data_IF_508720820885
#
_entry.id   IF_508720820885
#
_cell.length_a   1.000
_cell.length_b   1.000
_cell.length_c   1.000
_cell.angle_alpha   90.00
_cell.angle_beta   90.00
_cell.angle_gamma   90.00
#
_symmetry.space_group_name_H-M   'P 1'
#
loop_
_entity.id
_entity.type
_entity.pdbx_description
1 polymer ?
#
# COMPACT_ATOMS: atom_id res chain seq x y z
N UNK A 1 -24.26 34.94 -18.76
CA UNK A 1 -23.46 33.94 -19.68
C UNK A 1 -23.40 32.88 -18.69
N UNK A 2 -23.41 31.17 -19.05
CA UNK A 2 -23.18 30.20 -18.32
C UNK A 2 -21.49 30.70 -17.98
N UNK A 3 -21.25 29.92 -16.51
CA UNK A 3 -19.72 30.00 -15.93
C UNK A 3 -18.73 29.47 -16.96
N UNK A 4 -17.88 29.91 -17.22
CA UNK A 4 -16.81 28.76 -18.44
C UNK A 4 -16.59 27.53 -17.52
N UNK A 5 -16.38 27.40 -16.19
CA UNK A 5 -16.64 26.29 -15.48
C UNK A 5 -17.30 25.36 -15.50
N UNK A 6 -18.36 25.59 -16.31
CA UNK A 6 -19.72 24.55 -16.15
C UNK A 6 -19.75 23.98 -17.74
N UNK A 7 -19.44 25.18 -18.76
CA UNK A 7 -19.30 24.63 -19.99
C UNK A 7 -18.05 24.60 -20.91
N UNK A 8 -17.17 24.82 -20.09
CA UNK A 8 -15.67 24.31 -20.98
C UNK A 8 -15.47 23.10 -20.92
N UNK A 9 -15.22 21.90 -21.92
CA UNK A 9 -15.05 20.86 -21.73
C UNK A 9 -14.45 19.94 -20.66
N UNK A 10 -13.29 20.61 -20.93
CA UNK A 10 -12.14 20.25 -19.72
C UNK A 10 -12.72 20.81 -18.07
N UNK A 11 -12.70 22.16 -18.02
CA UNK A 11 -13.17 22.69 -17.08
C UNK A 11 -14.35 21.57 -16.34
N UNK A 12 -15.41 21.17 -16.75
CA UNK A 12 -16.28 20.65 -16.76
C UNK A 12 -16.12 19.02 -15.80
N UNK A 13 -15.12 18.63 -16.25
CA UNK A 13 -14.74 17.26 -15.66
C UNK A 13 -14.16 17.91 -14.29
N UNK A 14 -13.54 18.72 -14.19
CA UNK A 14 -12.86 18.95 -12.54
C UNK A 14 -13.83 19.90 -12.00
N UNK A 15 -15.19 20.46 -12.33
CA UNK A 15 -16.02 20.89 -11.79
C UNK A 15 -16.61 20.13 -11.06
N UNK A 16 -17.30 19.07 -11.56
CA UNK A 16 -18.04 18.38 -11.43
C UNK A 16 -17.48 16.51 -10.61
N UNK A 17 -16.17 16.98 -10.71
CA UNK A 17 -15.11 15.68 -9.86
C UNK A 17 -14.91 16.57 -8.67
N UNK A 18 -14.84 17.84 -8.66
CA UNK A 18 -13.83 18.36 -7.44
C UNK A 18 -14.76 19.94 -6.78
N UNK A 19 -15.57 20.43 -7.58
CA UNK A 19 -16.17 21.66 -7.39
C UNK A 19 -17.79 21.59 -6.78
N UNK A 20 -18.51 21.22 -7.74
CA UNK A 20 -19.88 20.88 -7.48
C UNK A 20 -19.81 19.54 -7.18
N UNK A 21 -19.20 18.43 -6.92
CA UNK A 21 -19.62 17.34 -6.51
C UNK A 21 -20.53 17.07 -5.23
N UNK A 22 -21.11 16.76 -5.22
CA UNK A 22 -22.83 16.86 -4.35
C UNK A 22 -21.79 16.00 -3.07
N UNK A 23 -21.42 16.11 -2.10
CA UNK A 23 -21.22 15.09 -1.00
C UNK A 23 -21.79 14.83 0.53
N UNK A 24 -22.01 13.57 0.89
CA UNK A 24 -22.84 13.51 2.18
C UNK A 24 -22.04 14.81 3.40
N UNK A 25 -22.85 15.20 3.59
CA UNK A 25 -22.59 16.27 4.71
C UNK A 25 -21.73 15.81 6.18
N UNK A 26 -21.96 14.42 6.33
CA UNK A 26 -21.50 13.78 7.52
C UNK A 26 -20.56 12.63 7.04
N UNK A 27 -19.85 12.81 5.84
CA UNK A 27 -18.11 12.50 6.09
C UNK A 27 -17.23 12.30 7.20
N UNK A 28 -16.26 11.97 7.96
CA UNK A 28 -15.70 12.22 8.74
C UNK A 28 -14.70 12.40 8.31
N UNK A 29 -13.07 12.20 9.48
CA UNK A 29 -11.98 12.59 8.89
C UNK A 29 -11.59 11.03 7.78
N UNK A 30 -11.93 9.85 8.47
CA UNK A 30 -11.52 8.95 7.33
C UNK A 30 -11.90 8.83 5.89
N UNK A 31 -12.77 9.68 5.60
CA UNK A 31 -12.85 9.82 4.10
C UNK A 31 -11.90 10.89 3.43
N UNK A 32 -10.91 11.62 4.56
CA UNK A 32 -9.19 12.37 3.93
C UNK A 32 -8.77 11.41 3.62
N UNK A 33 -8.48 9.83 3.57
CA UNK A 33 -7.59 9.08 2.99
C UNK A 33 -7.58 8.94 1.73
N UNK A 34 -8.39 9.24 0.89
CA UNK A 34 -8.45 9.11 -0.50
C UNK A 34 -7.89 10.18 -0.68
N UNK A 35 -7.47 11.45 -0.93
CA UNK A 35 -7.14 12.76 -1.30
C UNK A 35 -5.93 12.74 -0.78
N UNK A 36 -5.40 11.88 0.69
CA UNK A 36 -4.28 11.69 0.93
C UNK A 36 -3.35 10.70 -0.29
N UNK A 37 -4.07 10.08 -0.02
CA UNK A 37 -3.35 8.91 -1.40
C UNK A 37 -2.82 9.26 -2.51
N UNK A 38 -3.85 10.13 -2.98
CA UNK A 38 -3.36 11.25 -4.49
C UNK A 38 -2.24 11.97 -4.11
N UNK A 39 -2.32 12.48 -2.88
CA UNK A 39 -0.89 13.49 -2.44
C UNK A 39 0.25 12.95 -2.33
N UNK A 40 0.10 11.44 -1.82
CA UNK A 40 1.06 10.73 -1.33
C UNK A 40 1.58 10.45 -3.00
N UNK A 41 0.97 9.82 -3.56
CA UNK A 41 1.14 9.05 -5.18
C UNK A 41 2.05 10.39 -5.88
N UNK A 42 1.29 11.44 -5.63
CA UNK A 42 1.98 12.90 -6.65
C UNK A 42 3.44 13.33 -5.73
N UNK A 43 3.59 12.88 -4.91
CA UNK A 43 4.26 13.12 -3.83
C UNK A 43 5.73 12.27 -4.80
N UNK A 44 5.50 10.99 -4.43
CA UNK A 44 6.38 9.44 -4.59
C UNK A 44 6.57 9.82 -6.27
N UNK A 45 5.96 10.35 -7.47
CA UNK A 45 6.03 10.24 -8.65
C UNK A 45 7.46 11.42 -8.90
N UNK A 46 7.03 12.96 -7.83
CA UNK A 46 7.55 13.92 -7.89
C UNK A 46 9.31 13.65 -7.63
N UNK A 47 9.13 12.75 -6.48
CA UNK A 47 10.38 12.64 -5.94
C UNK A 47 11.30 11.65 -6.92
N UNK A 48 10.51 10.46 -6.73
CA UNK A 48 11.07 9.19 -7.92
C UNK A 48 11.63 10.43 -9.12
N UNK A 49 10.93 10.97 -9.64
CA UNK A 49 11.51 11.33 -11.34
C UNK A 49 12.95 12.09 -10.66
N UNK A 50 12.97 13.28 -9.64
CA UNK A 50 13.96 13.75 -9.47
C UNK A 50 15.54 12.69 -8.80
N UNK A 51 15.15 11.45 -8.39
CA UNK A 51 15.93 10.75 -7.63
C UNK A 51 16.31 10.01 -9.00
N UNK A 52 15.70 9.53 -10.04
CA UNK A 52 15.95 8.86 -11.35
C UNK A 52 16.28 9.97 -12.06
N UNK A 53 16.60 11.08 -12.02
CA UNK A 53 17.80 11.56 -12.69
C UNK A 53 19.42 11.74 -12.62
N UNK A 54 19.70 10.84 -11.09
CA UNK A 54 20.83 11.00 -10.87
C UNK A 54 21.14 9.64 -10.19
N UNK A 55 20.50 8.76 -10.65
CA UNK A 55 20.37 7.30 -10.06
C UNK A 55 21.12 6.30 -11.24
N UNK A 56 22.18 5.17 -11.09
CA UNK A 56 22.11 4.13 -12.04
C UNK A 56 21.74 3.30 -12.10
N UNK A 57 21.18 2.21 -12.62
CA UNK A 57 20.51 1.06 -12.46
C UNK A 57 21.46 -0.30 -13.04
N UNK A 58 22.74 -0.24 -12.44
CA UNK A 58 23.79 -1.03 -12.73
C UNK A 58 24.07 -1.57 -11.94
N UNK A 59 24.34 -3.00 -10.89
CA UNK A 59 24.86 -3.37 -9.85
C UNK A 59 26.18 -3.01 -9.07
N UNK A 60 26.97 -2.49 -10.43
CA UNK A 60 28.60 -1.91 -9.59
C UNK A 60 28.37 -0.31 -9.01
N UNK A 61 27.08 -0.15 -8.96
CA UNK A 61 27.35 1.60 -9.06
C UNK A 61 25.85 1.83 -8.31
N UNK A 62 24.90 0.80 -8.46
CA UNK A 62 23.80 1.22 -8.03
C UNK A 62 23.50 2.01 -6.51
N UNK A 63 24.14 1.05 -5.36
CA UNK A 63 24.24 1.62 -4.42
C UNK A 63 25.27 2.65 -3.93
N UNK A 64 26.33 3.41 -4.83
CA UNK A 64 27.14 4.17 -4.99
C UNK A 64 26.17 5.59 -5.07
N UNK A 65 24.98 5.19 -6.59
CA UNK A 65 24.61 6.30 -6.66
C UNK A 65 23.73 7.37 -6.50
N UNK A 66 23.16 6.10 -5.29
CA UNK A 66 21.98 6.28 -4.03
C UNK A 66 22.65 7.67 -3.20
N UNK A 67 24.64 6.90 -2.71
CA UNK A 67 25.01 7.52 -1.73
C UNK A 67 25.52 8.78 -2.50
N UNK A 68 26.19 8.79 -3.53
CA UNK A 68 26.05 9.97 -4.42
C UNK A 68 25.09 11.00 -4.64
N UNK A 69 23.47 10.56 -4.51
CA UNK A 69 22.77 11.48 -4.29
C UNK A 69 22.78 12.23 -3.06
N UNK A 70 22.46 11.40 -1.88
CA UNK A 70 22.77 11.70 -0.57
C UNK A 70 23.76 13.03 -0.38
N UNK A 71 24.98 12.44 -1.17
CA UNK A 71 26.28 13.63 -0.28
C UNK A 71 26.39 14.81 -1.09
N UNK A 72 26.14 14.25 -2.83
CA UNK A 72 26.73 15.46 -3.51
C UNK A 72 25.84 16.19 -4.08
N UNK A 73 24.57 15.34 -4.11
CA UNK A 73 23.52 15.92 -4.83
C UNK A 73 22.87 17.50 -4.20
N UNK A 74 22.49 18.94 -4.25
CA UNK A 74 22.00 19.32 -3.66
C UNK A 74 20.47 19.31 -3.36
N UNK A 75 20.18 19.24 -2.43
CA UNK A 75 19.13 18.81 -1.32
C UNK A 75 18.38 17.34 -1.82
N UNK A 76 19.83 16.56 -2.27
CA UNK A 76 19.19 14.96 -2.76
C UNK A 76 18.62 13.77 -1.37
N UNK A 77 19.80 14.14 -0.25
CA UNK A 77 19.29 13.19 0.95
C UNK A 77 17.56 14.15 1.35
N UNK A 78 17.41 15.24 1.36
CA UNK A 78 16.14 15.80 1.29
C UNK A 78 15.32 14.86 0.62
N UNK A 79 15.19 14.50 -0.96
CA UNK A 79 14.04 14.30 -1.56
C UNK A 79 14.64 12.51 -1.34
N UNK A 80 15.95 12.37 -1.44
CA UNK A 80 15.92 10.72 -0.97
C UNK A 80 14.92 10.18 0.47
N UNK A 81 14.85 10.87 1.57
CA UNK A 81 14.22 10.66 2.36
C UNK A 81 12.87 10.84 2.49
N UNK A 82 12.34 11.78 2.12
CA UNK A 82 11.08 11.94 1.36
C UNK A 82 10.24 11.04 0.35
N UNK A 83 11.26 10.57 -0.60
CA UNK A 83 10.76 9.61 -0.86
C UNK A 83 10.71 8.09 -0.24
N UNK A 84 11.63 8.17 0.26
CA UNK A 84 11.95 6.59 1.28
C UNK A 84 10.64 6.60 2.83
N UNK A 85 10.10 8.07 3.19
CA UNK A 85 9.77 7.96 4.16
C UNK A 85 8.01 7.56 3.80
N UNK A 86 8.23 8.60 2.72
CA UNK A 86 6.79 9.02 1.49
C UNK A 86 6.21 7.36 1.11
N UNK A 87 6.87 6.78 0.95
CA UNK A 87 6.41 5.23 0.73
C UNK A 87 5.96 4.66 2.30
N UNK A 88 6.47 4.48 3.37
CA UNK A 88 5.34 4.42 4.19
C UNK A 88 4.36 5.25 4.79
N UNK A 89 4.50 6.56 4.63
CA UNK A 89 3.27 7.21 4.62
C UNK A 89 1.84 7.11 3.67
N UNK A 90 2.01 6.53 2.21
CA UNK A 90 1.70 5.73 1.47
C UNK A 90 0.82 4.93 2.04
N UNK A 91 1.78 3.79 2.61
CA UNK A 91 1.10 2.20 2.88
C UNK A 91 -0.02 2.54 4.36
N UNK A 92 0.31 3.42 5.25
CA UNK A 92 -0.34 4.27 6.31
C UNK A 92 -1.50 4.62 6.36
N UNK A 93 -1.39 5.36 4.81
CA UNK A 93 -2.65 5.83 4.28
C UNK A 93 -4.01 4.84 3.79
N UNK A 94 -3.06 3.96 2.77
CA UNK A 94 -4.03 3.07 2.30
C UNK A 94 -4.37 1.70 3.05
N UNK A 95 -3.86 1.21 4.59
CA UNK A 95 -4.48 0.69 5.62
C UNK A 95 -5.76 1.40 5.96
N UNK A 96 -5.29 2.83 6.34
CA UNK A 96 -6.27 3.69 7.00
C UNK A 96 -7.58 3.68 5.83
N UNK A 97 -7.46 3.35 4.64
CA UNK A 97 -8.55 4.01 3.51
C UNK A 97 -9.29 2.80 3.37
N UNK A 98 -8.20 1.35 3.85
CA UNK A 98 -9.28 -0.35 3.74
C UNK A 98 -10.34 -0.23 4.91
N UNK A 99 -9.20 0.29 5.86
CA UNK A 99 -9.41 0.21 7.13
C UNK A 99 -11.08 0.59 7.19
N UNK A 100 -11.76 1.91 6.62
CA UNK A 100 -12.79 2.61 6.93
C UNK A 100 -13.23 2.28 5.62
N UNK A 101 -13.17 1.39 4.78
CA UNK A 101 -13.49 0.86 3.99
C UNK A 101 -14.58 -0.69 4.50
N UNK A 102 -13.87 -1.37 4.89
CA UNK A 102 -14.38 -2.28 6.02
C UNK A 102 -14.96 -1.96 7.14
N UNK A 103 -14.92 -0.82 7.97
CA UNK A 103 -15.71 -0.29 8.89
C UNK A 103 -17.33 0.26 8.84
N UNK A 104 -17.14 0.74 7.26
CA UNK A 104 -18.14 1.20 7.12
C UNK A 104 -18.95 0.75 5.75
N UNK A 105 -18.57 -0.37 5.58
CA UNK A 105 -19.55 -1.29 4.55
C UNK A 105 -19.31 -0.84 2.73
N UNK A 106 -18.01 0.33 2.61
CA UNK A 106 -18.01 1.20 1.24
C UNK A 106 -17.72 -0.24 0.26
N UNK A 107 -16.76 -1.69 0.57
CA UNK A 107 -16.55 -2.64 -0.19
C UNK A 107 -18.37 -3.20 -1.02
N UNK A 108 -19.44 -2.57 -0.63
CA UNK A 108 -20.43 -2.68 -1.25
C UNK A 108 -20.38 -2.10 -2.45
N UNK A 109 -19.93 -1.22 -2.72
CA UNK A 109 -19.59 -0.48 -4.44
C UNK A 109 -18.41 -1.24 -4.67
N UNK A 110 -18.87 -2.52 -5.11
CA UNK A 110 -18.04 -3.21 -5.96
C UNK A 110 -16.93 -2.99 -6.85
N UNK A 111 -16.93 -2.54 -7.74
CA UNK A 111 -16.42 -1.95 -8.42
C UNK A 111 -15.15 -1.07 -7.93
N UNK A 112 -15.54 -0.21 -7.43
CA UNK A 112 -14.84 0.84 -6.48
C UNK A 112 -13.38 -0.16 -5.88
N UNK A 113 -14.34 -0.82 -5.54
CA UNK A 113 -13.27 -1.58 -4.15
C UNK A 113 -12.49 -2.29 -4.55
N UNK A 114 -13.27 -3.07 -5.97
CA UNK A 114 -12.25 -4.27 -6.68
C UNK A 114 -11.04 -3.55 -7.36
N UNK A 115 -11.04 -2.68 -8.23
CA UNK A 115 -9.84 -1.75 -8.54
C UNK A 115 -9.20 -0.95 -7.37
N UNK A 116 -10.02 -0.97 -6.48
CA UNK A 116 -9.23 -0.63 -4.63
C UNK A 116 -8.00 -1.66 -4.40
N UNK A 117 -8.78 -2.98 -4.34
CA UNK A 117 -7.84 -3.55 -4.70
C UNK A 117 -6.43 -3.99 -5.18
N UNK A 118 -7.00 -3.90 -6.48
CA UNK A 118 -6.07 -3.81 -7.71
C UNK A 118 -4.99 -2.89 -7.48
N UNK A 119 -4.94 -1.42 -7.07
CA UNK A 119 -4.74 -0.61 -6.57
C UNK A 119 -3.58 -0.79 -5.53
N UNK A 120 -3.78 -1.39 -4.45
CA UNK A 120 -3.26 -1.92 -3.76
C UNK A 120 -2.19 -3.07 -4.03
N UNK A 121 -2.76 -3.89 -4.66
CA UNK A 121 -1.72 -5.46 -5.73
C UNK A 121 -0.37 -3.93 -6.19
N UNK A 122 -0.78 -3.16 -6.67
CA UNK A 122 0.00 -2.42 -8.05
C UNK A 122 1.27 -1.42 -6.97
N UNK A 123 0.64 -0.73 -6.19
CA UNK A 123 1.19 -0.39 -5.04
C UNK A 123 2.33 -0.99 -4.29
N UNK A 124 1.95 -2.20 -3.90
CA UNK A 124 2.76 -3.25 -3.31
C UNK A 124 4.24 -3.82 -4.33
N UNK A 125 2.98 -3.97 -5.25
CA UNK A 125 4.51 -4.38 -6.42
C UNK A 125 5.80 -3.03 -6.74
N UNK A 126 5.10 -1.99 -6.77
CA UNK A 126 5.59 -0.66 -6.76
C UNK A 126 6.56 -0.57 -5.94
N UNK A 127 6.43 -1.17 -4.80
CA UNK A 127 7.03 -0.42 -3.25
C UNK A 127 8.12 -1.74 -3.32
N UNK A 128 7.92 -2.92 -3.65
CA UNK A 128 8.87 -3.99 -3.52
C UNK A 128 10.09 -3.51 -4.75
N UNK A 129 10.01 -3.17 -6.02
CA UNK A 129 10.46 -3.38 -6.86
C UNK A 129 11.78 -1.64 -6.50
N UNK A 130 11.17 -1.11 -6.19
CA UNK A 130 11.91 0.04 -5.54
C UNK A 130 12.24 -0.16 -4.52
N UNK A 131 12.10 -1.10 -3.27
CA UNK A 131 13.00 -0.83 -2.18
C UNK A 131 14.39 -2.10 -2.50
N UNK A 132 14.48 -2.50 -3.91
CA UNK A 132 15.78 -3.32 -4.51
C UNK A 132 16.83 -2.51 -5.08
N UNK A 133 15.96 -1.19 -5.41
CA UNK A 133 17.29 -0.10 -6.64
C UNK A 133 18.58 0.39 -5.49
N UNK A 134 17.94 0.61 -4.08
CA UNK A 134 19.45 1.21 -3.22
C UNK A 134 20.74 0.16 -3.45
N UNK A 135 20.33 -1.41 -3.54
CA UNK A 135 20.90 -2.51 -4.08
C UNK A 135 22.43 -2.66 -2.58
N UNK A 136 21.31 -2.54 -1.14
CA UNK A 136 21.64 -3.00 -0.02
C UNK A 136 21.76 -4.51 0.27
N UNK A 137 22.31 -4.89 1.54
CA UNK A 137 22.05 -6.29 1.63
C UNK A 137 20.25 -6.62 1.80
N UNK A 138 19.46 -5.76 2.43
CA UNK A 138 18.14 -5.98 2.33
C UNK A 138 17.45 -5.82 1.35
N UNK A 139 18.16 -4.98 0.29
CA UNK A 139 17.39 -4.83 -1.09
C UNK A 139 17.50 -6.69 -1.46
N UNK A 140 19.30 -6.96 -1.94
CA UNK A 140 19.14 -7.85 -2.49
C UNK A 140 18.67 -9.18 -1.88
N UNK A 141 19.06 -9.23 -0.82
CA UNK A 141 18.13 -10.57 0.11
C UNK A 141 17.22 -10.96 -0.06
N UNK A 142 16.07 -9.55 0.23
CA UNK A 142 14.68 -9.44 0.17
C UNK A 142 14.22 -9.91 -1.29
N UNK A 143 14.69 -9.96 -2.45
CA UNK A 143 14.48 -9.74 -3.46
C UNK A 143 14.76 -11.04 -3.38
N UNK A 144 15.70 -11.70 -3.42
CA UNK A 144 16.18 -13.12 -3.81
C UNK A 144 15.22 -13.83 -3.15
N UNK A 145 14.75 -13.81 -1.81
CA UNK A 145 13.49 -14.36 -1.19
C UNK A 145 12.20 -14.82 -1.76
N UNK A 146 11.78 -13.31 -1.82
CA UNK A 146 10.30 -13.18 -2.13
C UNK A 146 10.63 -13.13 -3.81
N UNK A 147 10.79 -13.25 -4.31
CA UNK A 147 10.99 -13.93 -5.89
C UNK A 147 10.90 -15.26 -6.17
N UNK A 148 11.94 -15.89 -5.36
CA UNK A 148 11.76 -16.97 -5.09
C UNK A 148 11.04 -17.96 -4.43
N UNK A 149 9.72 -17.11 -4.24
CA UNK A 149 8.26 -18.15 -3.76
C UNK A 149 7.75 -18.41 -5.26
N UNK A 150 7.66 -17.80 -6.25
CA UNK A 150 7.42 -18.14 -7.19
C UNK A 150 7.43 -19.14 -8.01
N UNK A 151 9.24 -19.92 -7.30
CA UNK A 151 9.45 -21.93 -7.66
C UNK A 151 8.27 -22.36 -6.81
N UNK A 152 7.84 -21.88 -5.88
CA UNK A 152 6.86 -23.21 -5.10
C UNK A 152 5.37 -23.71 -6.44
N UNK A 153 5.34 -22.62 -7.73
CA UNK A 153 4.03 -23.20 -8.78
C UNK A 153 4.60 -24.47 -9.57
N UNK A 154 3.64 -25.25 -9.04
CA UNK A 154 4.30 -26.40 -10.09
C UNK A 154 4.22 -26.65 -11.41
N UNK A 155 5.32 -27.52 -11.57
CA UNK A 155 5.81 -27.50 -13.39
C UNK A 155 6.66 -26.34 -13.82
N UNK A 156 5.98 -25.01 -13.42
CA UNK A 156 6.25 -23.68 -14.19
C UNK A 156 7.25 -22.83 -13.11
N UNK A 157 7.22 -23.02 -12.44
CA UNK A 157 7.73 -22.41 -11.07
C UNK A 157 9.26 -21.76 -11.45
N UNK A 158 10.38 -22.99 -11.59
CA UNK A 158 11.66 -22.26 -11.78
C UNK A 158 11.99 -21.34 -13.12
N UNK A 159 11.29 -21.76 -14.05
CA UNK A 159 11.11 -21.20 -15.98
C UNK A 159 10.63 -19.87 -15.04
N UNK A 160 9.65 -19.76 -14.41
CA UNK A 160 9.23 -18.14 -14.23
C UNK A 160 10.31 -17.28 -12.68
N UNK A 161 10.98 -17.85 -12.38
CA UNK A 161 12.13 -17.61 -11.57
C UNK A 161 12.87 -16.68 -12.51
N UNK A 162 13.42 -17.83 -13.17
CA UNK A 162 14.37 -17.56 -14.13
C UNK A 162 14.43 -16.01 -14.98
N UNK A 163 13.01 -16.08 -15.32
CA UNK A 163 12.53 -15.53 -16.25
C UNK A 163 12.24 -13.90 -15.58
N UNK A 164 11.90 -13.79 -14.55
CA UNK A 164 11.67 -12.89 -13.58
C UNK A 164 13.18 -12.26 -13.47
N UNK A 165 14.31 -13.03 -13.06
CA UNK A 165 15.40 -12.34 -12.51
C UNK A 165 16.33 -12.27 -13.87
N UNK A 166 15.86 -12.76 -15.12
CA UNK A 166 17.19 -12.57 -16.60
C UNK A 166 18.35 -13.58 -16.54
N UNK A 167 18.23 -14.52 -15.39
CA UNK A 167 19.59 -14.99 -15.26
C UNK A 167 19.42 -16.34 -14.20
N UNK A 168 20.07 -16.84 -13.44
CA UNK A 168 20.68 -17.87 -12.46
C UNK A 168 20.02 -17.27 -10.94
N UNK A 169 20.62 -16.23 -10.71
CA UNK A 169 20.40 -15.57 -9.30
C UNK A 169 19.62 -14.19 -9.78
N UNK A 170 19.26 -13.33 -8.84
CA UNK A 170 19.03 -11.77 -8.89
C UNK A 170 20.52 -11.27 -9.15
N UNK A 171 20.40 -10.55 -10.20
CA UNK A 171 21.79 -9.82 -10.58
C UNK A 171 21.32 -8.36 -11.40
N UNK A 172 22.52 -8.09 -12.12
CA UNK A 172 22.21 -7.15 -12.88
C UNK A 172 21.13 -6.84 -13.58
N UNK A 173 20.84 -7.86 -14.56
CA UNK A 173 19.56 -7.56 -15.02
C UNK A 173 18.54 -7.71 -14.77
N UNK A 174 18.60 -8.02 -13.40
CA UNK A 174 17.11 -7.86 -12.67
C UNK A 174 16.91 -6.87 -11.83
N UNK A 175 17.83 -6.12 -11.79
CA UNK A 175 18.37 -4.62 -11.19
C UNK A 175 17.26 -3.85 -12.16
N UNK A 176 18.46 -3.66 -13.65
CA UNK A 176 17.98 -2.34 -14.81
C UNK A 176 16.27 -2.68 -15.05
N UNK A 177 16.12 -4.17 -14.61
CA UNK A 177 14.16 -4.11 -15.30
C UNK A 177 13.36 -3.66 -13.98
N UNK A 178 14.16 -4.11 -12.95
CA UNK A 178 13.38 -3.19 -11.39
C UNK A 178 13.38 -2.34 -11.64
N UNK A 179 13.93 -1.43 -11.64
CA UNK A 179 14.48 0.49 -12.22
C UNK A 179 13.19 0.19 -13.23
N UNK A 180 13.63 -0.10 -14.21
CA UNK A 180 12.12 -0.23 -15.42
C UNK A 180 10.83 -0.25 -14.99
N UNK A 181 10.09 -1.68 -14.53
CA UNK A 181 9.11 -1.42 -13.61
C UNK A 181 8.93 -0.50 -12.64
N UNK A 182 9.62 -0.19 -11.76
CA UNK A 182 9.78 0.98 -10.88
C UNK A 182 9.27 1.97 -11.38
N UNK A 183 9.94 2.47 -12.16
CA UNK A 183 9.37 3.78 -12.75
C UNK A 183 8.20 3.58 -13.62
N UNK A 184 7.57 2.75 -14.63
CA UNK A 184 6.12 2.61 -15.09
C UNK A 184 5.23 2.14 -14.24
N UNK A 185 5.50 1.60 -12.96
CA UNK A 185 4.22 1.34 -12.28
C UNK A 185 3.35 2.31 -11.66
N UNK A 186 3.69 3.61 -11.47
CA UNK A 186 3.61 4.36 -10.39
C UNK A 186 2.32 5.00 -11.24
N UNK A 187 2.32 5.15 -12.89
CA UNK A 187 1.48 5.71 -14.07
C UNK A 187 0.78 4.95 -14.29
N UNK A 188 0.86 3.29 -13.84
CA UNK A 188 -0.15 2.87 -14.18
C UNK A 188 -1.08 2.86 -12.77
N UNK A 189 -0.16 2.92 -11.66
CA UNK A 189 -1.36 3.40 -10.56
C UNK A 189 -2.39 4.70 -10.66
N UNK A 190 -1.75 5.76 -11.20
CA UNK A 190 -2.09 6.68 -11.63
C UNK A 190 -3.34 6.94 -12.49
N UNK A 191 -3.32 5.81 -13.54
CA UNK A 191 -4.43 5.76 -14.25
C UNK A 191 -5.71 5.11 -13.45
N UNK A 192 -5.20 3.68 -12.98
CA UNK A 192 -6.32 2.98 -12.17
C UNK A 192 -6.52 3.92 -10.85
N UNK A 193 -5.83 4.96 -10.70
CA UNK A 193 -6.54 6.17 -9.66
C UNK A 193 -8.05 6.55 -10.17
N UNK A 194 -7.75 6.73 -12.01
CA UNK A 194 -8.97 7.42 -12.41
C UNK A 194 -9.63 6.73 -12.79
N UNK A 195 -10.01 5.50 -12.84
CA UNK A 195 -10.47 4.32 -13.01
C UNK A 195 -11.74 4.55 -11.92
N UNK A 196 -10.68 4.32 -10.63
CA UNK A 196 -11.24 4.08 -8.88
C UNK A 196 -12.28 5.26 -8.95
N UNK A 197 -12.07 6.27 -9.03
CA UNK A 197 -12.33 7.74 -8.79
C UNK A 197 -14.03 7.98 -10.03
N UNK A 198 -13.94 7.05 -11.16
CA UNK A 198 -15.07 7.14 -12.05
C UNK A 198 -15.95 6.37 -11.27
N UNK A 199 -15.66 5.16 -11.02
CA UNK A 199 -16.42 4.18 -10.56
C UNK A 199 -16.98 4.94 -9.09
N UNK A 200 -16.65 5.61 -8.25
CA UNK A 200 -16.83 6.17 -7.57
C UNK A 200 -17.69 7.35 -7.04
N UNK A 201 -17.84 8.10 -8.29
CA UNK A 201 -19.02 9.06 -9.28
C UNK A 201 -20.10 8.60 -9.66
N UNK A 202 -20.10 7.31 -10.22
CA UNK A 202 -21.27 7.04 -10.41
C UNK A 202 -22.32 6.77 -9.21
N UNK A 203 -21.58 6.65 -7.89
CA UNK A 203 -22.41 6.35 -6.84
C UNK A 203 -22.78 7.31 -5.90
N UNK A 204 -21.81 8.12 -5.65
CA UNK A 204 -21.26 9.04 -4.99
C UNK A 204 -20.49 8.67 -3.93
N UNK A 205 -20.10 9.05 -2.56
CA UNK A 205 -19.45 8.95 -1.65
C UNK A 205 -20.31 8.53 -0.70
N UNK A 206 -19.85 6.78 0.07
CA UNK A 206 -20.51 6.47 1.01
C UNK A 206 -20.83 7.39 2.58
N UNK A 207 -20.87 7.14 3.31
CA UNK A 207 -21.07 7.71 5.13
C UNK A 207 -20.96 6.95 6.18
N UNK A 208 -20.48 7.87 7.40
CA UNK A 208 -20.86 6.66 8.52
C UNK A 208 -21.94 6.29 9.22
N UNK A 209 -23.10 6.78 8.85
CA UNK A 209 -24.45 6.16 9.04
C UNK A 209 -25.12 4.64 8.09
N UNK A 210 -24.42 4.14 7.16
CA UNK A 210 -24.62 3.69 5.84
C UNK A 210 -25.74 3.74 5.42
N UNK A 211 -26.73 5.11 5.43
CA UNK A 211 -27.60 5.47 5.16
C UNK A 211 -27.67 6.48 4.16
N UNK A 212 -28.75 6.41 3.03
CA UNK A 212 -29.16 6.95 1.41
C UNK A 212 -28.96 8.90 2.12
N UNK A 213 -28.02 9.36 1.76
CA UNK A 213 -27.52 10.56 1.93
C UNK A 213 -28.12 11.87 1.51
N UNK A 214 -28.93 11.66 0.22
CA UNK A 214 -29.00 12.39 -1.16
C UNK A 214 -30.14 14.00 -0.37
N UNK A 215 -30.88 13.37 0.59
CA UNK A 215 -31.48 14.42 1.40
C UNK A 215 -30.94 15.49 1.83
N UNK A 216 -29.05 15.34 2.23
CA UNK A 216 -28.51 16.14 2.42
C UNK A 216 -27.11 16.00 2.05
N UNK A 217 -26.44 16.28 1.08
CA UNK A 217 -25.74 16.75 0.17
C UNK A 217 -25.22 18.22 0.26
N UNK A 218 -23.79 17.99 0.38
CA UNK A 218 -23.33 19.77 0.34
C UNK A 218 -22.61 19.74 -0.81
N UNK A 219 -21.89 20.84 -1.75
CA UNK A 219 -20.95 20.67 -2.77
C UNK A 219 -19.59 20.10 -1.65
N UNK A 220 -18.98 19.83 -2.96
CA UNK A 220 -17.54 19.50 -1.91
C UNK A 220 -15.95 20.56 -2.02
N UNK A 221 -16.70 21.97 -2.54
CA UNK A 221 -16.15 23.22 -2.80
C UNK A 221 -17.28 23.83 -1.59
N UNK A 222 -16.70 24.96 -0.80
CA UNK A 222 -15.84 24.73 0.14
C UNK A 222 -15.03 23.41 1.19
N UNK A 223 -16.35 23.01 1.77
CA UNK A 223 -16.31 22.33 2.72
C UNK A 223 -15.43 21.58 2.89
N UNK A 224 -14.84 20.28 1.97
CA UNK A 224 -14.36 19.30 2.06
C UNK A 224 -13.00 19.74 1.01
N UNK A 225 -12.57 20.81 0.26
CA UNK A 225 -11.48 21.28 -0.29
C UNK A 225 -10.78 21.59 1.27
N UNK A 226 -11.80 22.61 2.01
CA UNK A 226 -10.42 22.98 3.14
C UNK A 226 -9.81 21.81 4.21
N UNK A 227 -11.53 21.13 4.35
CA UNK A 227 -11.30 20.03 5.23
C UNK A 227 -9.85 18.84 4.73
N UNK A 228 -9.51 18.70 3.26
CA UNK A 228 -8.64 18.09 2.51
C UNK A 228 -7.26 18.61 2.77
N UNK A 229 -6.96 20.23 2.56
CA UNK A 229 -6.01 21.07 3.06
C UNK A 229 -5.42 20.77 4.66
N UNK A 230 -6.63 20.72 5.62
CA UNK A 230 -6.20 20.45 6.98
C UNK A 230 -5.24 19.15 6.70
N UNK A 231 -6.00 18.12 6.01
CA UNK A 231 -5.46 16.37 6.22
C UNK A 231 -3.87 16.59 5.59
N UNK A 232 -4.00 17.51 4.70
CA UNK A 232 -2.54 17.45 3.73
C UNK A 232 -1.55 18.27 4.34
N UNK A 233 -1.65 19.26 5.36
CA UNK A 233 -0.79 19.80 6.10
C UNK A 233 -0.45 19.37 7.34
N UNK A 234 -1.67 18.04 7.95
CA UNK A 234 -0.94 17.08 9.10
C UNK A 234 -0.13 16.23 8.06
N UNK A 235 -0.23 15.10 6.91
CA UNK A 235 0.37 14.70 6.75
C UNK A 235 1.94 15.19 6.27
N UNK A 236 1.97 16.33 5.76
CA UNK A 236 3.32 16.76 5.15
C UNK A 236 4.20 17.34 6.13
N UNK A 237 3.55 17.66 7.24
CA UNK A 237 4.20 18.07 8.48
C UNK A 237 4.87 16.34 9.36
N UNK A 238 3.76 15.72 9.56
CA UNK A 238 4.38 14.38 10.01
C UNK A 238 5.62 13.81 9.44
N UNK A 239 5.43 13.80 7.86
CA UNK A 239 5.99 13.13 6.71
C UNK A 239 8.12 13.74 7.19
N UNK A 240 7.53 15.27 6.73
CA UNK A 240 8.86 16.20 6.77
C UNK A 240 9.18 16.38 8.29
N UNK A 241 8.52 16.08 9.54
CA UNK A 241 9.10 15.94 10.53
C UNK A 241 9.74 14.20 11.14
N UNK A 242 9.56 13.06 9.74
CA UNK A 242 10.25 12.10 10.09
C UNK A 242 11.43 11.79 9.38
N UNK A 243 11.35 12.61 8.29
CA UNK A 243 12.53 12.93 7.18
C UNK A 243 13.51 14.11 7.59
N UNK A 244 13.07 14.72 8.59
CA UNK A 244 14.35 15.73 8.52
C UNK A 244 14.64 15.17 10.33
N UNK A 245 14.16 14.81 11.20
CA UNK A 245 14.69 14.22 12.43
C UNK A 245 14.96 12.79 13.02
N UNK A 246 13.98 12.08 12.47
CA UNK A 246 14.31 10.19 12.58
C UNK A 246 13.89 9.91 10.84
N UNK A 247 14.96 10.37 10.02
CA UNK A 247 14.46 9.53 8.39
C UNK A 247 14.97 8.18 8.64
N UNK A 248 15.51 7.83 9.38
CA UNK A 248 16.08 5.97 9.32
C UNK A 248 15.28 5.36 10.26
N UNK A 249 13.92 5.50 11.10
CA UNK A 249 13.23 4.66 11.97
C UNK A 249 12.32 3.94 11.35
N UNK A 250 12.16 4.06 9.96
CA UNK A 250 11.28 3.05 9.61
C UNK A 250 11.99 1.91 8.56
N UNK A 251 13.05 2.15 8.40
CA UNK A 251 13.99 1.25 7.39
C UNK A 251 15.12 0.46 8.29
N UNK A 252 15.50 -0.73 7.54
CA UNK A 252 16.60 -1.43 8.51
C UNK A 252 17.97 -1.02 8.06
N UNK A 253 18.82 -1.23 9.11
CA UNK A 253 20.27 -0.31 9.25
C UNK A 253 21.01 -1.52 8.22
N UNK A 254 20.47 -2.75 7.99
CA UNK A 254 21.64 -3.46 6.92
C UNK A 254 21.47 -3.37 5.41
N UNK A 255 20.25 -2.42 5.10
CA UNK A 255 20.18 -1.89 3.64
C UNK A 255 21.52 -0.49 3.62
N UNK A 256 22.16 -0.31 4.82
CA UNK A 256 23.26 0.62 4.37
C UNK A 256 24.88 0.05 4.48
N UNK A 257 24.50 -1.11 4.27
CA UNK A 257 26.08 -1.79 3.59
C UNK A 257 25.33 -2.57 2.14
N UNK A 258 26.34 -2.13 1.20
CA UNK A 258 26.14 -2.66 0.37
C UNK A 258 25.90 -4.41 -0.14
N UNK A 259 25.44 -5.05 -1.26
CA UNK A 259 24.69 -6.35 -1.31
C UNK A 259 25.83 -7.17 -1.56
N UNK A 260 25.79 -7.97 -0.90
CA UNK A 260 27.29 -8.86 -0.54
C UNK A 260 26.11 -10.85 -0.94
N UNK A 261 26.58 -11.05 -2.30
CA UNK A 261 25.57 -11.94 -2.66
C UNK A 261 26.42 -13.72 -1.62
N UNK A 262 27.30 -13.34 -0.95
CA UNK A 262 27.88 -14.29 -0.38
C UNK A 262 28.12 -14.18 1.51
N UNK A 263 27.19 -13.34 1.65
CA UNK A 263 26.83 -12.84 3.58
C UNK A 263 25.63 -12.85 3.60
N UNK A 264 24.33 -13.36 4.45
CA UNK A 264 23.77 -13.42 4.56
C UNK A 264 23.27 -12.83 5.61
N UNK A 265 22.19 -11.98 5.57
CA UNK A 265 21.95 -10.79 7.12
C UNK A 265 21.58 -11.95 8.19
N UNK A 266 21.45 -11.71 9.27
CA UNK A 266 21.10 -12.56 10.15
C UNK A 266 19.25 -12.86 10.12
N UNK A 267 18.62 -11.71 9.61
CA UNK A 267 17.47 -11.60 9.57
C UNK A 267 16.75 -11.50 8.81
N UNK A 268 16.80 -12.26 7.56
CA UNK A 268 15.73 -11.52 6.28
C UNK A 268 14.26 -11.18 6.24
N UNK A 269 13.84 -10.02 6.43
CA UNK A 269 12.70 -9.64 6.37
C UNK A 269 12.00 -8.09 5.63
N UNK A 270 11.52 -8.40 4.81
CA UNK A 270 10.55 -7.23 3.88
C UNK A 270 10.66 -5.78 5.05
N UNK A 271 10.26 -4.36 3.99
CA UNK A 271 9.90 -3.74 4.84
C UNK A 271 8.32 -3.71 5.67
N UNK A 272 8.41 -3.04 7.07
CA UNK A 272 7.36 -3.01 7.74
C UNK A 272 5.84 -2.97 7.07
N UNK A 273 5.42 -2.40 6.17
CA UNK A 273 4.26 -2.63 5.57
C UNK A 273 3.82 -4.07 4.96
N UNK A 274 5.16 -4.77 4.96
CA UNK A 274 4.54 -6.29 4.59
C UNK A 274 4.70 -7.31 4.82
N UNK A 275 4.97 -6.73 6.59
CA UNK A 275 5.28 -7.82 7.33
C UNK A 275 4.21 -8.68 8.06
N UNK A 276 2.99 -8.36 8.03
CA UNK A 276 2.01 -9.27 8.03
C UNK A 276 1.66 -10.33 7.59
N UNK A 277 1.37 -9.89 6.08
CA UNK A 277 1.69 -11.14 5.20
C UNK A 277 2.78 -12.10 5.14
N UNK A 278 3.82 -11.66 5.34
CA UNK A 278 5.03 -12.41 5.77
C UNK A 278 5.31 -13.43 6.81
N UNK A 279 4.33 -12.88 7.99
CA UNK A 279 4.11 -13.18 8.81
C UNK A 279 3.14 -14.62 8.85
N UNK A 280 1.79 -14.53 7.82
CA UNK A 280 1.08 -15.63 7.43
C UNK A 280 1.78 -16.66 6.57
N UNK A 281 2.78 -16.10 5.70
CA UNK A 281 3.51 -16.98 4.70
C UNK A 281 4.31 -18.14 5.90
N UNK A 282 4.99 -17.51 6.72
CA UNK A 282 5.73 -18.25 7.67
C UNK A 282 5.31 -19.47 8.89
N UNK A 283 3.56 -18.62 8.84
CA UNK A 283 3.03 -19.98 9.41
C UNK A 283 2.28 -20.89 9.23
N UNK A 284 2.47 -21.39 7.89
CA UNK A 284 2.54 -22.20 7.12
C UNK A 284 3.63 -23.35 6.83
N UNK A 285 3.99 -24.11 7.89
CA UNK A 285 5.28 -25.23 7.10
C UNK A 285 5.07 -26.08 5.57
N UNK A 286 4.77 -25.40 4.60
CA UNK A 286 4.76 -26.08 3.27
C UNK A 286 5.01 -24.94 2.29
N UNK A 287 5.95 -24.71 1.45
CA UNK A 287 6.01 -23.71 0.86
C UNK A 287 5.24 -23.16 -0.28
N UNK A 288 4.67 -24.18 -0.96
CA UNK A 288 3.19 -23.85 -2.02
C UNK A 288 1.83 -22.79 -0.60
N UNK A 289 1.72 -23.86 0.00
CA UNK A 289 0.48 -23.50 1.17
C UNK A 289 0.82 -22.60 1.84
N UNK A 290 2.34 -21.90 2.19
CA UNK A 290 2.68 -20.40 2.56
C UNK A 290 2.38 -19.15 1.41
N UNK A 291 2.76 -19.69 0.03
CA UNK A 291 2.58 -18.60 -0.65
C UNK A 291 1.48 -18.32 -1.45
N UNK A 292 0.64 -19.54 -1.11
CA UNK A 292 -0.98 -19.08 -1.61
C UNK A 292 -1.78 -18.57 -0.54
N UNK A 293 -1.02 -18.52 0.69
CA UNK A 293 -1.77 -17.80 2.17
C UNK A 293 -1.43 -16.70 2.08
N UNK A 294 -0.02 -16.06 1.61
CA UNK A 294 0.65 -14.98 1.36
C UNK A 294 -0.36 -14.02 0.25
N UNK A 295 -1.12 -14.79 -0.75
CA UNK A 295 -1.36 -14.34 -1.90
C UNK A 295 -2.80 -13.98 -1.51
N UNK A 296 -3.51 -14.53 -0.74
CA UNK A 296 -5.14 -15.01 0.05
C UNK A 296 -5.00 -13.75 1.28
N UNK A 297 -4.27 -13.72 1.71
CA UNK A 297 -4.02 -12.48 2.62
C UNK A 297 -4.32 -11.41 2.24
N UNK A 298 -4.29 -11.01 0.47
CA UNK A 298 -4.62 -9.74 0.18
C UNK A 298 -5.78 -10.02 -0.72
N UNK A 299 -6.20 -11.20 -1.37
CA UNK A 299 -7.45 -11.63 -2.23
C UNK A 299 -8.64 -11.94 -1.43
N UNK A 300 -8.27 -12.39 -0.29
CA UNK A 300 -9.34 -12.16 0.76
C UNK A 300 -10.64 -10.80 0.96
N UNK A 301 -9.89 -9.76 0.76
CA UNK A 301 -10.39 -8.42 0.16
C UNK A 301 -11.81 -8.38 -0.86
N UNK A 302 -11.15 -9.15 -2.21
CA UNK A 302 -12.47 -9.81 -3.09
C UNK A 302 -13.69 -9.84 -2.70
N UNK A 303 -13.37 -10.68 -1.56
CA UNK A 303 -14.35 -11.52 -0.99
C UNK A 303 -15.03 -10.76 -0.26
N UNK A 304 -14.96 -10.24 0.41
CA UNK A 304 -15.84 -9.48 1.68
C UNK A 304 -16.85 -8.98 1.05
N UNK A 305 -17.33 -8.45 -0.15
CA UNK A 305 -18.91 -7.73 -0.52
C UNK A 305 -19.46 -9.30 -0.99
N UNK A 306 -19.16 -10.19 -1.35
CA UNK A 306 -19.89 -11.42 -1.56
C UNK A 306 -20.55 -12.13 0.28
N UNK A 307 -19.23 -11.43 0.97
CA UNK A 307 -19.18 -12.17 2.64
C UNK A 307 -20.34 -11.24 3.43
N UNK A 308 -21.01 -10.10 2.29
CA UNK A 308 -21.66 -9.48 3.45
C UNK A 308 -23.38 -10.00 3.72
N UNK A 309 -23.44 -10.67 5.11
CA UNK A 309 -24.51 -11.02 5.51
C UNK A 309 -25.75 -9.96 6.00
N UNK A 310 -24.93 -8.60 6.52
CA UNK A 310 -25.75 -7.96 7.65
C UNK A 310 -27.03 -7.18 6.63
N UNK A 311 -28.27 -6.65 7.19
CA UNK A 311 -29.11 -5.90 6.76
C UNK A 311 -28.71 -4.60 6.83
N UNK A 312 -27.43 -4.00 7.53
CA UNK A 312 -27.22 -2.75 7.94
C UNK A 312 -25.75 -2.93 6.94
N UNK A 313 -25.20 -1.43 6.26
CA UNK A 313 -24.25 -1.52 5.30
C UNK A 313 -23.06 -1.64 6.24
N UNK A 314 -22.74 -1.05 6.88
CA UNK A 314 -21.58 -1.05 7.85
C UNK A 314 -21.70 -0.97 9.31
N UNK A 315 -20.89 -0.67 10.22
CA UNK A 315 -20.75 -1.35 12.00
C UNK A 315 -21.62 -0.26 12.15
N UNK A 316 -21.38 0.85 12.08
CA UNK A 316 -21.58 1.80 12.75
C UNK A 316 -22.65 1.33 13.97
N UNK A 317 -23.43 1.18 13.62
CA UNK A 317 -24.72 0.42 15.03
C UNK A 317 -24.92 -1.00 14.86
N UNK A 318 -23.67 -1.89 14.75
CA UNK A 318 -23.67 -3.61 15.22
C UNK A 318 -22.02 -3.89 15.88
N UNK A 319 -22.80 -3.63 17.20
CA UNK A 319 -21.89 -3.89 18.08
C UNK A 319 -20.80 -5.08 18.19
N UNK A 320 -21.53 -6.17 17.80
CA UNK A 320 -20.29 -7.49 17.80
C UNK A 320 -19.82 -6.45 16.20
N UNK A 321 -20.04 -6.28 15.09
CA UNK A 321 -19.34 -6.83 14.00
C UNK A 321 -18.36 -5.63 14.25
N UNK A 322 -18.25 -4.11 15.21
CA UNK A 322 -17.05 -3.37 15.57
C UNK A 322 -16.35 -4.17 16.47
N UNK A 323 -16.68 -5.02 17.40
CA UNK A 323 -15.46 -5.52 18.09
C UNK A 323 -15.04 -6.86 17.23
N UNK A 324 -15.48 -7.75 16.23
CA UNK A 324 -14.72 -8.44 15.41
C UNK A 324 -13.75 -7.37 14.25
N UNK A 325 -14.38 -5.96 14.07
CA UNK A 325 -13.44 -5.27 13.35
C UNK A 325 -12.03 -4.79 13.96
N UNK A 326 -12.29 -4.29 15.49
CA UNK A 326 -10.95 -3.71 16.43
C UNK A 326 -9.80 -5.42 16.74
N UNK A 327 -10.79 -6.21 16.55
CA UNK A 327 -9.74 -7.56 16.94
C UNK A 327 -9.49 -7.66 15.72
N UNK A 328 -9.82 -7.13 14.40
CA UNK A 328 -8.75 -7.41 12.83
C UNK A 328 -7.65 -6.78 12.71
N UNK A 329 -8.04 -5.68 13.33
CA UNK A 329 -6.63 -4.26 13.66
C UNK A 329 -6.08 -4.85 14.32
N UNK A 330 -6.18 -5.15 15.80
CA UNK A 330 -4.90 -5.86 16.83
C UNK A 330 -4.54 -7.19 16.38
N UNK A 331 -5.24 -7.32 15.63
CA UNK A 331 -4.94 -9.11 14.93
C UNK A 331 -3.54 -9.30 13.51
N UNK A 332 -3.64 -7.60 13.17
CA UNK A 332 -3.23 -7.03 12.04
C UNK A 332 -1.41 -6.35 12.27
N UNK A 333 -1.70 -5.85 13.83
CA UNK A 333 -0.75 -5.38 14.47
C UNK A 333 0.28 -6.44 15.13
N UNK A 334 0.00 -7.78 15.68
CA UNK A 334 0.56 -8.98 15.86
C UNK A 334 0.98 -9.53 14.83
N UNK A 335 0.36 -9.59 13.69
CA UNK A 335 0.95 -10.81 12.47
C UNK A 335 2.41 -9.62 12.40
N UNK A 336 1.90 -7.76 12.14
CA UNK A 336 3.07 -6.96 11.65
C UNK A 336 4.66 -7.65 12.87
N UNK A 337 3.67 -7.42 14.18
CA UNK A 337 4.91 -7.50 15.22
C UNK A 337 5.38 -8.97 15.03
N UNK A 338 5.35 -10.08 14.80
CA UNK A 338 5.84 -11.83 14.43
C UNK A 338 5.82 -11.91 13.01
N UNK A 339 6.00 -10.84 11.92
CA UNK A 339 6.85 -10.83 10.93
C UNK A 339 8.36 -10.32 11.07
N UNK A 340 8.02 -9.42 12.41
CA UNK A 340 9.07 -8.80 11.97
C UNK A 340 10.68 -9.68 13.49
N UNK A 341 9.67 -10.65 14.10
CA UNK A 341 10.46 -11.72 15.08
C UNK A 341 11.23 -12.83 14.17
N UNK A 342 12.40 -13.27 14.88
CA UNK A 342 12.87 -14.96 14.59
C UNK A 342 11.96 -16.25 14.57
N UNK A 343 12.40 -16.67 13.59
CA UNK A 343 11.81 -18.15 13.58
C UNK A 343 11.69 -19.13 14.73
N UNK A 344 11.18 -18.91 15.73
CA UNK A 344 11.51 -19.16 16.98
C UNK A 344 10.49 -19.22 17.68
N UNK A 345 10.32 -20.50 19.05
CA UNK A 345 9.63 -20.16 20.16
C UNK A 345 9.52 -19.12 20.94
N UNK A 346 8.34 -18.71 21.53
CA UNK A 346 6.37 -18.85 20.81
C UNK A 346 6.71 -18.11 19.55
N UNK A 347 6.83 -17.14 19.01
CA UNK A 347 6.75 -16.55 17.99
C UNK A 347 6.06 -17.30 16.81
N UNK A 348 6.53 -18.52 16.62
CA UNK A 348 5.99 -19.03 15.85
C UNK A 348 4.42 -19.63 15.89
N UNK A 349 4.22 -20.55 17.26
CA UNK A 349 2.79 -20.66 17.26
C UNK A 349 2.16 -19.53 17.60
N UNK A 350 2.43 -18.02 17.58
CA UNK A 350 1.83 -16.85 18.18
C UNK A 350 1.63 -16.45 16.45
N UNK A 351 2.42 -16.99 15.34
CA UNK A 351 2.13 -16.10 14.21
C UNK A 351 1.08 -17.13 13.47
N UNK A 352 1.39 -18.42 13.71
CA UNK A 352 0.26 -19.76 13.54
C UNK A 352 -1.59 -19.40 14.14
N UNK A 353 -1.30 -18.89 15.34
CA UNK A 353 -2.81 -18.40 15.43
C UNK A 353 -3.03 -17.30 15.05
N UNK A 354 -2.47 -16.21 15.09
CA UNK A 354 -2.88 -14.90 14.38
C UNK A 354 -3.12 -15.23 13.16
N UNK A 355 -2.47 -15.97 12.35
CA UNK A 355 -2.61 -16.43 10.57
C UNK A 355 -4.34 -17.05 10.68
N UNK A 356 -4.20 -17.72 11.46
CA UNK A 356 -5.98 -18.68 11.43
C UNK A 356 -6.93 -17.81 11.84
N UNK A 357 -6.44 -16.47 13.14
CA UNK A 357 -7.59 -15.30 13.65
C UNK A 357 -7.91 -14.81 12.00
N UNK A 358 -6.82 -14.51 11.82
CA UNK A 358 -6.73 -13.52 10.37
C UNK A 358 -8.22 -13.80 9.63
N UNK A 359 -7.93 -14.77 9.07
CA UNK A 359 -9.09 -15.74 8.18
C UNK A 359 -9.93 -15.96 8.77
N UNK A 360 -10.28 -16.57 9.89
CA UNK A 360 -11.46 -16.72 10.29
C UNK A 360 -12.49 -15.35 10.26
N UNK A 361 -11.42 -14.13 10.73
CA UNK A 361 -12.46 -13.04 11.25
C UNK A 361 -13.77 -12.80 9.93
N UNK A 362 -12.02 -12.76 8.41
CA UNK A 362 -12.91 -12.65 7.54
C UNK A 362 -14.45 -13.34 6.79
N UNK A 363 -13.93 -14.97 7.27
CA UNK A 363 -14.36 -15.83 6.15
C UNK A 363 -15.53 -16.20 7.39
N UNK A 364 -15.73 -15.97 8.66
CA UNK A 364 -16.74 -16.75 9.43
C UNK A 364 -17.08 -15.62 10.35
N UNK A 365 -16.32 -14.93 11.08
CA UNK A 365 -16.71 -14.40 12.45
C UNK A 365 -17.46 -12.73 11.37
N UNK A 366 -16.91 -11.98 10.89
CA UNK A 366 -17.85 -11.00 10.24
C UNK A 366 -18.79 -11.44 9.34
N UNK A 367 -19.31 -12.33 8.36
CA UNK A 367 -19.88 -13.20 8.05
C UNK A 367 -21.42 -13.02 9.47
N UNK A 368 -20.64 -13.72 10.57
CA UNK A 368 -21.97 -14.08 11.80
C UNK A 368 -22.48 -12.79 12.28
N UNK A 369 -21.42 -11.71 12.73
CA UNK A 369 -21.96 -10.79 13.39
C UNK A 369 -23.18 -9.95 13.12
#
# INVERSE_FOLDING_TARGET
MANLRKTHPILKIANDALVDLPAPSNISVWWNFGSLLGLCLMAQILTGLFLAMHYTSDIATAFSSVTHICRDVNYGWLIRNMHANGASFFFICIYLHIARGLYYGSYLYKETWNVGVVLLLLVMATAFVGYVLPWGQMSFWGATVITNLMSAVPYIGNDLVQWVWGGFSVDNATLTRFFAFHFLLPFIVAAATMVHLLFLHETGSNNPAGINSDADKISFHPYFSYKDLLGFATLLIMLTSIALFTPNILGDPDNFTPANPLVTPPHIKPEWYFLFAYAILRSIPNKLGGVLALLFSILVLMLVPVLHTSKQRGLTFRPFGQLMFWLLVADMMILTWIGGMPVEPPYILIGQLASVIYFLIFLAALPAS
#
